data_IF_986141721797
#
_entry.id   IF_986141721797
#
_cell.length_a   1.000
_cell.length_b   1.000
_cell.length_c   1.000
_cell.angle_alpha   90.00
_cell.angle_beta   90.00
_cell.angle_gamma   90.00
#
_symmetry.space_group_name_H-M   'P 1'
#
loop_
_entity.id
_entity.type
_entity.pdbx_description
1 polymer ?
#
# COMPACT_ATOMS: atom_id res chain seq x y z
N UNK A 1 18.20 -6.03 -0.25
CA UNK A 1 18.53 -6.77 0.53
C UNK A 1 17.94 -7.79 1.79
N UNK A 2 18.43 -8.78 1.67
CA UNK A 2 18.03 -10.07 2.16
C UNK A 2 18.09 -9.85 3.73
N UNK A 3 17.39 -8.97 4.37
CA UNK A 3 17.83 -8.72 5.85
C UNK A 3 17.11 -8.91 6.57
N UNK A 4 16.81 -9.25 7.96
CA UNK A 4 16.37 -9.60 9.11
C UNK A 4 16.28 -9.15 10.01
N UNK A 5 14.89 -8.28 10.94
CA UNK A 5 14.91 -7.67 12.02
C UNK A 5 15.45 -6.26 11.76
N UNK A 6 14.60 -5.45 11.07
CA UNK A 6 15.29 -3.98 11.10
C UNK A 6 14.08 -3.14 11.30
N UNK A 7 14.40 -2.20 12.34
CA UNK A 7 13.88 -1.09 12.71
C UNK A 7 14.67 0.60 12.14
N UNK A 8 13.51 0.76 11.56
CA UNK A 8 14.43 2.45 11.19
C UNK A 8 13.43 3.21 11.75
N UNK A 9 13.94 4.63 11.79
CA UNK A 9 12.75 5.88 12.84
C UNK A 9 13.68 7.15 12.13
N UNK A 10 12.84 7.94 11.34
CA UNK A 10 13.59 9.48 11.16
C UNK A 10 14.49 8.97 9.68
N UNK A 11 14.15 7.88 9.20
CA UNK A 11 15.13 7.36 7.59
C UNK A 11 14.33 8.30 6.86
N UNK A 12 15.97 9.11 6.10
CA UNK A 12 15.37 9.53 4.75
C UNK A 12 16.45 9.06 4.12
N UNK A 13 15.46 8.14 3.01
CA UNK A 13 16.29 6.92 1.84
C UNK A 13 15.79 7.63 0.51
N UNK A 14 17.14 7.49 -0.45
CA UNK A 14 16.98 7.68 -1.84
C UNK A 14 17.30 6.19 -2.55
N UNK A 15 16.54 5.67 -3.40
CA UNK A 15 17.22 4.41 -3.86
C UNK A 15 16.21 3.43 -4.86
N UNK A 16 16.50 2.22 -5.75
CA UNK A 16 15.86 1.60 -6.23
C UNK A 16 14.81 0.53 -5.06
N UNK A 17 15.71 -0.11 -5.05
CA UNK A 17 15.76 -2.07 -4.19
C UNK A 17 15.93 -1.80 -2.79
N UNK A 18 15.19 -0.27 -2.25
CA UNK A 18 15.29 -0.82 -0.76
C UNK A 18 14.30 -2.13 -0.19
N UNK A 19 14.89 -2.45 0.88
CA UNK A 19 14.43 -3.60 1.75
C UNK A 19 14.09 -5.01 0.67
N UNK A 20 15.10 -5.20 -1.07
CA UNK A 20 14.22 -6.27 -0.93
C UNK A 20 14.35 -7.64 -0.88
N UNK A 21 13.95 -8.21 -0.30
CA UNK A 21 14.05 -9.77 0.72
C UNK A 21 14.06 -9.30 2.31
N UNK A 22 13.32 -8.33 2.61
CA UNK A 22 13.76 -7.77 3.93
C UNK A 22 12.28 -8.55 4.72
N UNK A 23 12.90 -8.99 5.72
CA UNK A 23 11.73 -9.77 6.68
C UNK A 23 11.82 -9.11 8.21
N UNK A 24 10.55 -9.23 9.08
CA UNK A 24 9.96 -8.22 9.96
C UNK A 24 11.16 -7.15 10.37
N UNK A 25 10.41 -6.19 9.75
CA UNK A 25 11.05 -4.34 9.26
C UNK A 25 9.91 -3.83 9.78
N UNK A 26 10.32 -2.52 10.43
CA UNK A 26 9.53 -1.68 11.71
C UNK A 26 9.69 -0.42 11.25
N UNK A 27 9.13 0.85 10.75
CA UNK A 27 9.48 1.92 10.16
C UNK A 27 8.80 3.10 10.53
N UNK A 28 9.43 4.44 10.92
CA UNK A 28 8.65 5.33 11.41
C UNK A 28 9.17 6.63 11.09
N UNK A 29 7.99 7.62 11.05
CA UNK A 29 8.20 8.68 10.33
C UNK A 29 9.49 8.99 9.69
N UNK A 30 9.60 8.38 8.45
CA UNK A 30 10.40 8.06 7.72
C UNK A 30 9.71 8.36 6.40
N UNK A 31 10.86 8.99 4.74
CA UNK A 31 10.44 9.32 3.77
C UNK A 31 11.65 8.41 2.96
N UNK A 32 10.91 7.39 2.02
CA UNK A 32 11.49 6.62 1.41
C UNK A 32 10.98 6.90 -0.06
N UNK A 33 12.31 7.43 -1.17
CA UNK A 33 12.28 7.94 -2.66
C UNK A 33 13.06 6.36 -3.00
N UNK A 34 11.49 5.51 -3.28
CA UNK A 34 12.42 4.19 -3.91
C UNK A 34 11.46 3.79 -5.15
N UNK A 35 12.07 3.45 -5.85
CA UNK A 35 11.09 2.64 -7.06
C UNK A 35 10.78 1.56 -6.07
N UNK A 36 11.30 0.77 -5.87
CA UNK A 36 11.06 -0.65 -5.37
C UNK A 36 11.44 -1.04 -3.82
N UNK A 37 10.54 -0.33 -3.21
CA UNK A 37 10.79 -0.19 -1.93
C UNK A 37 10.92 -1.55 -0.97
N UNK A 38 10.21 -2.75 -1.51
CA UNK A 38 9.60 -3.58 -0.23
C UNK A 38 9.49 -4.89 -1.02
N UNK A 39 10.09 -4.93 -2.46
CA UNK A 39 10.43 -6.20 -2.74
C UNK A 39 10.38 -7.72 -2.52
N UNK A 40 9.78 -8.83 -2.83
CA UNK A 40 10.18 -9.97 -2.17
C UNK A 40 9.68 -9.99 -0.53
N UNK A 41 8.91 -9.16 -0.06
CA UNK A 41 9.09 -9.12 1.38
C UNK A 41 7.99 -9.72 2.38
N UNK A 42 8.87 -9.95 3.77
CA UNK A 42 7.65 -10.62 4.41
C UNK A 42 7.58 -9.67 5.97
N UNK A 43 6.30 -9.79 6.40
CA UNK A 43 6.26 -9.06 7.98
C UNK A 43 6.74 -7.54 7.75
N UNK A 44 6.03 -6.56 7.25
CA UNK A 44 6.34 -5.12 7.26
C UNK A 44 5.30 -4.57 7.94
N UNK A 45 6.05 -3.49 8.60
CA UNK A 45 5.20 -2.91 9.19
C UNK A 45 5.31 -1.16 9.33
N UNK A 46 4.44 -0.14 8.90
CA UNK A 46 5.27 0.94 8.46
C UNK A 46 4.47 2.09 8.93
N UNK A 47 4.97 3.21 9.75
CA UNK A 47 4.06 4.31 10.57
C UNK A 47 4.17 5.28 9.99
N UNK A 48 2.80 6.29 10.32
CA UNK A 48 3.32 7.82 9.64
C UNK A 48 4.96 8.10 9.12
N UNK A 49 4.48 8.16 7.60
CA UNK A 49 5.87 7.66 7.02
C UNK A 49 5.24 7.95 5.39
N UNK A 50 5.99 8.08 4.49
CA UNK A 50 5.77 9.27 2.99
C UNK A 50 6.51 8.41 2.32
N UNK A 51 6.02 7.83 1.18
CA UNK A 51 6.71 6.60 0.17
C UNK A 51 6.34 7.23 -0.99
N UNK A 52 7.32 6.92 -2.03
CA UNK A 52 7.54 7.51 -3.55
C UNK A 52 7.56 6.54 -4.38
N UNK A 53 7.53 5.93 -5.23
CA UNK A 53 7.72 4.45 -5.68
C UNK A 53 7.10 4.12 -6.51
N UNK A 54 7.85 3.27 -8.02
CA UNK A 54 6.46 2.57 -8.26
C UNK A 54 6.11 1.12 -8.06
N UNK A 55 6.30 0.13 -7.64
CA UNK A 55 6.26 -1.42 -7.33
C UNK A 55 6.49 -1.25 -5.87
N UNK A 56 5.86 -0.60 -5.13
CA UNK A 56 5.94 -0.59 -3.93
C UNK A 56 5.17 -2.12 -3.55
N UNK A 57 5.58 -2.93 -1.62
CA UNK A 57 5.21 -4.05 -2.11
C UNK A 57 5.39 -4.78 -2.62
N UNK A 58 5.82 -5.32 -4.08
CA UNK A 58 5.71 -6.29 -4.98
C UNK A 58 5.93 -7.83 -4.34
N UNK A 59 5.14 -8.64 -4.37
CA UNK A 59 5.28 -9.92 -4.19
C UNK A 59 5.74 -9.98 -2.42
N UNK A 60 5.00 -9.33 -1.58
CA UNK A 60 5.16 -9.35 0.29
C UNK A 60 3.54 -9.78 0.67
N UNK A 61 4.63 -10.56 2.13
CA UNK A 61 3.47 -10.88 2.46
C UNK A 61 3.28 -10.33 3.63
N UNK A 62 2.37 -9.97 4.36
CA UNK A 62 1.83 -9.03 5.81
C UNK A 62 2.36 -7.97 6.09
N UNK A 63 1.76 -6.62 4.65
CA UNK A 63 2.28 -5.59 4.72
C UNK A 63 1.14 -4.66 5.76
N UNK A 64 1.37 -4.08 6.49
CA UNK A 64 1.02 -3.17 7.19
C UNK A 64 0.99 -1.33 7.00
N UNK A 65 0.26 -0.52 6.25
CA UNK A 65 0.55 0.68 6.28
C UNK A 65 -0.27 1.37 7.13
N UNK A 66 0.28 2.31 8.29
CA UNK A 66 -0.84 2.76 9.34
C UNK A 66 -0.45 4.51 9.13
N UNK A 67 -0.82 5.49 9.37
CA UNK A 67 -0.43 7.00 8.69
C UNK A 67 -0.03 7.36 7.40
N UNK A 68 0.45 6.43 6.28
CA UNK A 68 1.12 6.44 5.29
C UNK A 68 0.45 7.55 4.52
N UNK A 69 1.31 8.48 3.62
CA UNK A 69 1.15 8.91 2.44
C UNK A 69 2.27 7.97 1.52
N UNK A 70 1.25 7.63 0.29
CA UNK A 70 1.92 6.95 -1.04
C UNK A 70 1.78 7.77 -2.03
N UNK A 71 2.85 7.55 -2.78
CA UNK A 71 2.63 8.00 -4.30
C UNK A 71 2.96 6.78 -5.14
N UNK A 72 2.33 6.21 -6.18
CA UNK A 72 3.25 5.02 -7.38
C UNK A 72 2.19 4.59 -8.37
N UNK A 73 3.21 4.04 -9.23
CA UNK A 73 2.84 3.44 -10.58
C UNK A 73 2.86 1.57 -9.92
N UNK A 74 1.47 1.33 -10.01
CA UNK A 74 1.98 -0.21 -9.28
C UNK A 74 2.08 -0.48 -8.49
N UNK A 75 1.92 0.38 -7.25
CA UNK A 75 2.18 0.13 -5.99
C UNK A 75 0.98 -0.99 -5.75
N UNK A 76 1.55 -1.86 -4.25
CA UNK A 76 1.11 -2.73 -3.65
C UNK A 76 0.67 -3.81 -4.73
N UNK A 77 1.13 -4.42 -5.91
CA UNK A 77 0.95 -5.65 -6.31
C UNK A 77 0.83 -6.67 -5.90
N UNK A 78 0.58 -8.13 -5.86
CA UNK A 78 0.87 -9.32 -5.52
C UNK A 78 1.18 -8.99 -3.93
N UNK A 79 0.09 -8.57 -2.67
CA UNK A 79 0.65 -8.19 -1.59
C UNK A 79 -0.45 -9.56 -1.27
N UNK A 80 -0.09 -10.38 -0.21
CA UNK A 80 -0.87 -10.97 0.71
C UNK A 80 -0.93 -10.62 2.03
N UNK A 81 -2.23 -10.61 2.43
CA UNK A 81 -1.93 -10.15 3.74
C UNK A 81 -1.94 -8.16 3.51
N UNK A 82 -2.30 -7.69 3.25
CA UNK A 82 -2.27 -5.98 2.98
C UNK A 82 -3.38 -5.72 4.07
N UNK A 83 -2.51 -4.61 5.05
CA UNK A 83 -3.18 -3.72 6.07
C UNK A 83 -3.01 -2.14 5.88
N UNK A 84 -3.72 -1.31 5.53
CA UNK A 84 -3.94 0.00 5.71
C UNK A 84 -5.02 0.82 6.49
N UNK A 85 -4.24 1.12 7.37
CA UNK A 85 -5.57 2.68 8.27
C UNK A 85 -4.67 3.49 7.87
N UNK A 86 -5.55 4.65 7.51
CA UNK A 86 -5.99 5.87 7.52
C UNK A 86 -4.62 6.62 6.14
N UNK A 87 -5.05 5.80 5.32
CA UNK A 87 -3.57 5.75 4.28
C UNK A 87 -4.09 7.02 3.26
N UNK A 88 -2.71 7.66 3.16
CA UNK A 88 -3.46 8.58 1.39
C UNK A 88 -2.83 7.80 -0.15
N UNK A 89 -3.19 7.31 -0.87
CA UNK A 89 -2.80 6.92 -2.33
C UNK A 89 -2.77 8.03 -2.95
N UNK A 90 -1.51 9.13 -3.08
CA UNK A 90 -1.89 9.90 -3.88
C UNK A 90 -1.06 10.03 -5.47
N UNK A 91 -1.96 10.13 -6.64
CA UNK A 91 -1.59 10.06 -7.83
C UNK A 91 -1.15 9.02 -7.91
N UNK A 92 -1.66 7.68 -7.72
CA UNK A 92 -1.23 6.47 -7.39
C UNK A 92 -2.39 5.55 -8.27
N UNK A 93 -1.34 4.61 -9.55
CA UNK A 93 -2.62 4.66 -10.43
C UNK A 93 -2.51 2.70 -10.27
N UNK A 94 -3.08 1.69 -10.73
CA UNK A 94 -3.27 0.67 -11.26
C UNK A 94 -2.73 -0.19 -10.00
N UNK A 95 -3.07 -0.19 -8.55
CA UNK A 95 -2.82 -0.71 -7.52
C UNK A 95 -3.45 -2.08 -6.93
N UNK A 96 -3.01 -2.91 -6.35
CA UNK A 96 -3.28 -3.95 -5.41
C UNK A 96 -3.44 -4.98 -6.96
N UNK A 97 -3.34 -5.16 -7.85
CA UNK A 97 -3.32 -6.00 -8.85
C UNK A 97 -2.67 -7.78 -8.33
N UNK A 98 -3.42 -8.42 -8.43
CA UNK A 98 -3.51 -10.02 -7.51
C UNK A 98 -3.61 -9.69 -6.00
N UNK A 99 -3.55 -8.63 -5.39
CA UNK A 99 -2.88 -8.83 -3.92
C UNK A 99 -4.38 -9.22 -3.34
N UNK A 100 -4.55 -9.71 -2.17
CA UNK A 100 -5.26 -10.78 -1.61
C UNK A 100 -5.31 -10.81 -0.09
N UNK A 101 -6.44 -11.24 1.02
CA UNK A 101 -6.60 -10.33 1.99
C UNK A 101 -7.02 -8.84 2.25
N UNK A 102 -6.90 -8.20 1.31
CA UNK A 102 -6.90 -6.67 1.57
C UNK A 102 -7.71 -5.71 3.08
N UNK A 103 -7.02 -5.33 3.74
CA UNK A 103 -7.95 -4.74 4.74
C UNK A 103 -7.73 -3.56 4.39
N UNK A 104 -7.87 -2.53 3.54
CA UNK A 104 -7.53 -1.15 3.54
C UNK A 104 -8.32 0.17 3.77
N UNK A 105 -8.07 1.14 4.10
CA UNK A 105 -8.39 2.28 4.76
C UNK A 105 -7.66 3.39 4.18
N UNK A 106 -8.53 3.62 2.79
CA UNK A 106 -7.82 5.36 2.26
C UNK A 106 -8.50 6.26 1.92
N UNK A 107 -7.75 7.73 2.60
CA UNK A 107 -8.76 8.87 3.13
C UNK A 107 -8.20 9.39 1.84
N UNK A 108 -7.55 9.23 0.58
CA UNK A 108 -7.68 10.05 -0.45
C UNK A 108 -8.36 9.59 -1.51
N UNK A 109 -8.41 10.67 -2.75
CA UNK A 109 -8.74 10.06 -4.21
C UNK A 109 -7.67 8.82 -4.56
N UNK A 110 -7.67 7.96 -5.66
CA UNK A 110 -7.07 7.09 -6.35
C UNK A 110 -7.28 6.87 -7.81
N UNK A 111 -5.85 6.87 -8.60
CA UNK A 111 -6.11 7.00 -9.62
C UNK A 111 -6.84 5.70 -10.33
N UNK A 112 -6.51 4.76 -10.44
CA UNK A 112 -6.92 3.38 -10.52
C UNK A 112 -6.67 2.14 -9.87
N UNK A 113 -7.86 1.10 -9.68
CA UNK A 113 -7.10 0.24 -9.37
C UNK A 113 -6.99 -0.74 -10.12
N UNK A 114 -6.20 -1.96 -10.36
CA UNK A 114 -6.62 -2.73 -10.92
C UNK A 114 -6.05 -4.39 -10.11
N UNK A 115 -7.98 -5.58 -10.70
CA UNK A 115 -7.70 -6.71 -10.71
C UNK A 115 -7.47 -7.27 -9.17
N UNK A 116 -8.03 -6.74 -7.43
CA UNK A 116 -7.49 -6.96 -6.60
C UNK A 116 -8.33 -8.32 -6.42
N UNK A 117 -7.33 -9.54 -6.08
CA UNK A 117 -8.17 -10.83 -5.67
C UNK A 117 -9.01 -11.08 -4.68
N UNK A 118 -8.56 -10.52 -3.39
CA UNK A 118 -9.72 -10.72 -2.70
C UNK A 118 -9.43 -9.01 -1.01
N UNK A 119 -11.03 -9.36 -0.53
CA UNK A 119 -10.83 -8.16 0.49
C UNK A 119 -11.27 -7.24 0.35
N UNK A 120 -10.99 -6.25 1.67
CA UNK A 120 -11.76 -5.02 1.28
C UNK A 120 -11.48 -3.45 1.53
N UNK A 121 -11.75 -2.78 0.26
CA UNK A 121 -11.20 -1.54 -0.01
C UNK A 121 -12.35 -0.56 0.22
N UNK A 122 -12.10 0.28 1.85
CA UNK A 122 -12.73 1.72 2.02
C UNK A 122 -11.64 2.63 1.52
N UNK A 123 -12.49 3.55 0.57
CA UNK A 123 -11.70 4.67 -0.08
C UNK A 123 -12.87 5.76 -0.23
N UNK A 124 -11.94 7.51 -0.64
CA UNK A 124 -12.78 8.94 -0.53
C UNK A 124 -13.20 8.28 -2.25
N UNK A 125 -12.47 8.36 -3.50
CA UNK A 125 -12.87 7.99 -4.45
C UNK A 125 -11.61 7.44 -5.29
N UNK A 126 -12.65 6.54 -6.44
CA UNK A 126 -11.62 6.04 -7.52
C UNK A 126 -11.60 6.52 -9.02
N UNK A 127 -10.63 6.76 -9.83
CA UNK A 127 -10.81 7.24 -10.97
C UNK A 127 -11.25 5.84 -11.50
N UNK A 128 -10.22 5.07 -12.12
CA UNK A 128 -11.45 3.88 -13.02
C UNK A 128 -10.96 2.75 -12.37
N UNK A 129 -11.28 1.59 -12.22
CA UNK A 129 -11.79 0.07 -11.66
C UNK A 129 -11.25 -0.83 -12.70
N UNK A 130 -10.44 -1.53 -12.90
CA UNK A 130 -10.04 -2.18 -14.09
C UNK A 130 -10.17 -3.82 -13.43
N UNK A 131 -11.06 -4.33 -14.10
CA UNK A 131 -11.67 -6.11 -13.54
C UNK A 131 -11.66 -6.95 -14.69
N UNK A 132 -10.68 -8.02 -14.56
CA UNK A 132 -10.53 -8.98 -15.44
C UNK A 132 -11.47 -9.73 -15.15
N UNK A 133 -12.47 -10.66 -15.65
CA UNK A 133 -13.12 -11.60 -14.48
C UNK A 133 -12.84 -12.78 -15.34
N UNK A 134 -11.71 -12.99 -15.76
CA UNK A 134 -11.45 -14.20 -16.77
C UNK A 134 -9.56 -14.34 -15.67
N UNK A 135 -9.05 -13.42 -14.84
CA UNK A 135 -8.18 -13.59 -14.05
C UNK A 135 -8.33 -13.63 -12.53
N UNK A 136 -9.28 -12.37 -12.09
CA UNK A 136 -9.87 -12.82 -10.72
C UNK A 136 -11.07 -13.15 -10.64
N UNK A 137 -12.01 -13.53 -8.93
CA UNK A 137 -12.81 -13.62 -9.30
C UNK A 137 -13.14 -12.32 -8.25
N UNK A 138 -13.97 -11.06 -9.34
CA UNK A 138 -14.13 -9.92 -8.29
C UNK A 138 -14.95 -9.97 -7.34
N UNK A 139 -16.29 -10.34 -7.38
CA UNK A 139 -16.97 -11.04 -5.85
C UNK A 139 -16.04 -11.27 -4.50
N UNK A 140 -15.03 -11.65 -4.38
CA UNK A 140 -13.95 -11.92 -3.60
C UNK A 140 -13.54 -10.12 -3.00
N UNK A 141 -13.37 -9.01 -3.91
CA UNK A 141 -13.22 -8.13 -3.63
C UNK A 141 -14.64 -6.78 -3.07
N UNK A 142 -14.94 -6.04 -1.77
CA UNK A 142 -15.27 -5.41 -1.85
C UNK A 142 -14.80 -4.07 -1.57
N UNK A 143 -15.32 -3.15 -2.86
CA UNK A 143 -15.03 -1.51 -2.53
C UNK A 143 -16.13 -0.85 -2.18
N UNK A 144 -15.83 -0.59 -1.52
CA UNK A 144 -16.82 0.65 -0.50
C UNK A 144 -15.86 2.55 -0.31
N UNK A 145 -16.91 3.00 -1.35
CA UNK A 145 -16.40 4.56 -1.64
C UNK A 145 -17.54 5.22 -0.26
N UNK A 146 -16.54 5.93 0.53
CA UNK A 146 -16.58 6.78 1.85
C UNK A 146 -16.68 8.21 1.75
N UNK A 147 -17.84 8.89 1.73
CA UNK A 147 -17.86 10.67 2.11
C UNK A 147 -16.63 10.69 3.06
N UNK A 148 -15.79 12.02 2.63
CA UNK A 148 -14.73 12.15 3.36
C UNK A 148 -15.12 12.29 5.11
N UNK A 149 -14.69 11.39 5.53
CA UNK A 149 -14.95 12.07 7.26
C UNK A 149 -15.07 13.38 7.58
N UNK A 150 -15.89 14.46 7.96
CA UNK A 150 -15.13 15.92 8.38
C UNK A 150 -14.20 15.52 9.34
N UNK A 151 -13.01 16.52 9.08
CA UNK A 151 -12.09 16.32 9.76
C UNK A 151 -12.26 17.34 11.34
N UNK A 152 -12.48 16.22 12.28
CA UNK A 152 -12.64 16.65 13.89
C UNK A 152 -11.12 17.98 13.70
N UNK A 153 -11.35 18.92 13.97
CA UNK A 153 -10.66 20.04 14.19
C UNK A 153 -10.43 19.92 15.92
N UNK A 154 -9.94 19.45 16.19
CA UNK A 154 -9.30 19.60 17.33
C UNK A 154 -8.91 20.89 17.36
N UNK A 155 -9.95 21.63 18.79
CA UNK A 155 -9.43 22.95 19.08
C UNK A 155 -8.61 23.29 20.04
#
# INVERSE_FOLDING_TARGET
MNSTNIVADHLDLIGDYAFDGAKNVEIHHSTLVTKDAFWNCENITIYDSTINGAYLGWNTKNLTLINCTIESNQGLCYVDHLTMKNCALLHSDLVFEYSTNINADICSDIVSVKNPSSGNIRVQSIGNIILEADKIEPAKTKITVTQPSEIKQSA
#
